data_IF_993265566583
#
_entry.id   IF_993265566583
#
_cell.length_a   1.000
_cell.length_b   1.000
_cell.length_c   1.000
_cell.angle_alpha   90.00
_cell.angle_beta   90.00
_cell.angle_gamma   90.00
#
_symmetry.space_group_name_H-M   'P 1'
#
loop_
_entity.id
_entity.type
_entity.pdbx_description
1 polymer ?
#
# COMPACT_ATOMS: atom_id res chain seq x y z
N UNK A 1 41.01 18.93 1.76
CA UNK A 1 39.87 18.14 2.70
C UNK A 1 39.42 17.21 1.75
N UNK A 2 40.00 16.74 1.04
CA UNK A 2 39.26 15.64 -0.17
C UNK A 2 38.13 14.64 0.17
N UNK A 3 36.99 14.75 0.05
CA UNK A 3 35.80 13.56 -0.12
C UNK A 3 36.38 12.42 -1.21
N UNK A 4 37.00 11.61 -0.70
CA UNK A 4 37.08 10.26 -1.39
C UNK A 4 35.94 9.58 -2.17
N UNK A 5 35.64 10.21 -3.46
CA UNK A 5 34.74 9.44 -4.29
C UNK A 5 34.95 8.05 -4.15
N UNK A 6 34.16 7.51 -3.24
CA UNK A 6 33.83 6.15 -3.35
C UNK A 6 32.78 5.63 -4.31
N UNK A 7 33.51 5.40 -5.53
CA UNK A 7 33.06 4.92 -6.52
C UNK A 7 32.04 3.77 -6.80
N UNK A 8 31.33 3.47 -6.11
CA UNK A 8 30.58 2.46 -5.97
C UNK A 8 29.77 2.25 -7.31
N UNK A 9 30.52 1.39 -8.12
CA UNK A 9 30.07 0.76 -9.37
C UNK A 9 29.37 -0.37 -9.29
N UNK A 10 28.45 -0.76 -9.55
CA UNK A 10 26.94 -1.79 -9.78
C UNK A 10 28.30 -3.19 -10.00
N UNK A 11 29.35 -3.39 -10.52
CA UNK A 11 30.23 -4.45 -10.74
C UNK A 11 30.84 -4.68 -9.58
N UNK A 12 30.73 -4.31 -8.86
CA UNK A 12 31.16 -5.07 -7.04
C UNK A 12 30.25 -6.08 -7.00
N UNK A 13 28.75 -6.20 -7.51
CA UNK A 13 28.25 -7.11 -6.70
C UNK A 13 27.93 -8.24 -7.11
N UNK A 14 27.94 -9.34 -6.52
CA UNK A 14 27.67 -10.60 -7.27
C UNK A 14 26.32 -10.67 -7.83
N UNK A 15 25.93 -11.92 -8.86
CA UNK A 15 24.29 -11.22 -9.58
C UNK A 15 23.30 -11.42 -8.63
N UNK A 16 23.48 -12.91 -7.33
CA UNK A 16 22.14 -12.68 -6.63
C UNK A 16 22.72 -11.15 -5.82
N UNK A 17 23.30 -11.26 -5.14
CA UNK A 17 23.25 -9.50 -4.55
C UNK A 17 22.87 -8.23 -5.54
N UNK A 18 22.95 -8.28 -7.34
CA UNK A 18 22.42 -7.28 -7.67
C UNK A 18 21.27 -7.38 -8.15
N UNK A 19 20.31 -8.79 -7.87
CA UNK A 19 18.75 -8.61 -8.20
C UNK A 19 18.13 -8.47 -6.88
N UNK A 20 18.73 -8.67 -5.63
CA UNK A 20 18.17 -7.90 -4.50
C UNK A 20 17.77 -6.50 -4.54
N UNK A 21 19.45 -5.89 -4.98
CA UNK A 21 19.53 -4.37 -5.60
C UNK A 21 18.39 -3.90 -6.25
N UNK A 22 18.19 -4.59 -7.36
CA UNK A 22 16.95 -4.64 -8.17
C UNK A 22 15.79 -4.36 -7.70
N UNK A 23 15.19 -5.23 -6.76
CA UNK A 23 13.82 -5.31 -6.08
C UNK A 23 13.93 -4.20 -5.33
N UNK A 24 14.96 -4.15 -4.19
CA UNK A 24 14.56 -2.71 -3.44
C UNK A 24 14.52 -1.69 -4.10
N UNK A 25 15.07 -1.43 -5.42
CA UNK A 25 14.52 -0.40 -6.40
C UNK A 25 13.31 -0.40 -6.86
N UNK A 26 13.13 -1.26 -7.50
CA UNK A 26 11.58 -1.54 -7.68
C UNK A 26 10.24 -1.55 -7.06
N UNK A 27 10.48 -1.83 -5.37
CA UNK A 27 9.68 -1.52 -4.87
C UNK A 27 9.40 -0.21 -4.13
N UNK A 28 10.83 0.41 -4.19
CA UNK A 28 11.14 1.59 -3.72
C UNK A 28 10.28 2.44 -4.35
N UNK A 29 10.39 2.60 -6.11
CA UNK A 29 10.24 3.12 -7.13
C UNK A 29 8.37 3.22 -7.05
N UNK A 30 7.78 1.71 -7.02
CA UNK A 30 6.33 2.09 -6.76
C UNK A 30 5.52 2.32 -5.21
N UNK A 31 7.07 2.74 -4.53
CA UNK A 31 6.07 3.69 -3.27
C UNK A 31 6.08 4.59 -3.52
N UNK A 32 6.98 5.20 -4.46
CA UNK A 32 7.06 6.73 -4.46
C UNK A 32 6.06 7.00 -5.47
N UNK A 33 5.84 6.19 -6.56
CA UNK A 33 4.63 6.67 -7.66
C UNK A 33 3.17 6.51 -6.77
N UNK A 34 3.03 5.59 -6.07
CA UNK A 34 2.12 5.72 -4.76
C UNK A 34 1.48 6.74 -4.07
N UNK A 35 2.55 7.46 -3.83
CA UNK A 35 3.01 9.14 -2.96
C UNK A 35 2.68 9.90 -4.23
N UNK A 36 2.76 9.73 -5.51
CA UNK A 36 1.83 10.89 -6.20
C UNK A 36 0.46 10.35 -6.23
N UNK A 37 -0.22 9.90 -5.92
CA UNK A 37 -1.47 10.22 -5.93
C UNK A 37 -2.12 10.62 -4.62
N UNK A 38 -3.28 11.40 -4.87
CA UNK A 38 -4.30 12.32 -4.20
C UNK A 38 -4.58 11.48 -2.82
N UNK A 39 -4.60 11.66 -1.41
CA UNK A 39 -4.65 11.44 -0.14
C UNK A 39 -5.90 9.88 -0.79
N UNK A 40 -6.88 10.34 -0.94
CA UNK A 40 -8.07 10.05 -1.39
C UNK A 40 -8.20 8.89 -1.89
N UNK A 41 -7.14 8.69 -3.03
CA UNK A 41 -7.12 7.76 -4.05
C UNK A 41 -5.91 6.66 -3.78
N UNK A 42 -4.68 6.94 -3.05
CA UNK A 42 -4.06 6.64 -2.14
C UNK A 42 -4.68 5.51 -1.75
N UNK A 43 -5.65 5.96 -0.03
CA UNK A 43 -6.45 5.14 0.52
C UNK A 43 -7.02 4.06 0.19
N UNK A 44 -7.64 4.52 -1.63
CA UNK A 44 -8.75 3.95 -2.16
C UNK A 44 -8.03 2.54 -2.19
N UNK A 45 -6.42 2.59 -3.19
CA UNK A 45 -6.03 1.64 -3.60
C UNK A 45 -5.02 0.80 -2.89
N UNK A 46 -4.63 1.33 -2.00
CA UNK A 46 -3.85 0.24 -0.58
C UNK A 46 -4.74 -0.09 0.10
N UNK A 47 -6.38 -0.06 0.30
CA UNK A 47 -6.98 -0.62 0.86
C UNK A 47 -8.00 -1.81 -0.18
N UNK A 48 -7.87 -1.28 -1.47
CA UNK A 48 -8.98 -2.06 -2.69
C UNK A 48 -8.00 -3.12 -3.58
N UNK A 49 -6.42 -2.62 -4.13
CA UNK A 49 -5.59 -3.17 -4.43
C UNK A 49 -4.52 -4.23 -3.92
N UNK A 50 -3.93 -3.28 -2.75
CA UNK A 50 -2.91 -4.02 -1.98
C UNK A 50 -3.36 -4.86 -0.86
N UNK A 51 -4.54 -4.91 0.13
CA UNK A 51 -5.07 -5.64 1.11
C UNK A 51 -6.16 -6.02 0.28
N UNK A 52 -6.83 -6.11 -0.71
CA UNK A 52 -7.92 -6.86 -0.94
C UNK A 52 -9.16 -6.57 -0.54
N UNK A 53 -9.67 -5.25 -0.05
CA UNK A 53 -10.70 -5.05 0.38
C UNK A 53 -11.69 -5.21 -0.73
N UNK A 54 -13.07 -5.87 -0.18
CA UNK A 54 -14.38 -5.40 -1.06
C UNK A 54 -14.64 -3.85 -1.23
N UNK A 55 -15.71 -3.30 -1.73
CA UNK A 55 -16.12 -2.05 -2.19
C UNK A 55 -17.13 -1.82 -1.03
N UNK A 56 -17.20 -2.45 -0.17
CA UNK A 56 -18.76 -2.30 1.49
C UNK A 56 -17.68 -2.00 2.45
N UNK A 57 -16.88 -2.62 2.43
CA UNK A 57 -16.10 -2.67 3.47
C UNK A 57 -14.65 -1.49 3.45
N UNK A 58 -13.65 -1.40 2.14
CA UNK A 58 -13.40 -0.14 2.22
C UNK A 58 -14.02 0.94 2.18
N UNK A 59 -15.54 1.19 2.02
CA UNK A 59 -16.58 2.56 2.08
C UNK A 59 -16.72 2.48 3.51
N UNK A 60 -16.88 1.25 4.33
CA UNK A 60 -16.90 1.67 5.90
C UNK A 60 -15.63 2.45 6.48
N UNK A 61 -14.66 1.27 6.11
CA UNK A 61 -13.26 2.19 6.36
C UNK A 61 -12.92 3.58 6.56
N UNK A 62 -13.36 3.92 5.11
CA UNK A 62 -12.59 4.98 4.77
C UNK A 62 -13.77 6.11 5.65
N UNK A 63 -15.32 5.85 5.94
CA UNK A 63 -16.50 6.39 6.09
C UNK A 63 -17.38 7.41 5.15
N UNK A 64 -16.97 6.68 3.85
CA UNK A 64 -17.37 7.23 2.16
C UNK A 64 -18.20 5.83 1.86
N UNK A 65 -19.13 6.33 0.76
CA UNK A 65 -19.95 5.53 0.32
C UNK A 65 -19.63 4.47 -0.26
N UNK A 66 -19.82 3.22 -1.05
CA UNK A 66 -19.69 2.24 -1.77
C UNK A 66 -19.15 2.77 -2.98
N UNK A 67 -20.10 3.26 -3.49
CA UNK A 67 -19.81 4.07 -4.69
C UNK A 67 -18.59 5.28 -4.79
N UNK A 68 -18.48 6.17 -3.97
CA UNK A 68 -17.50 6.84 -3.92
C UNK A 68 -16.00 6.24 -3.81
N UNK A 69 -16.31 5.25 -2.98
CA UNK A 69 -14.80 4.49 -2.79
C UNK A 69 -14.46 3.78 -4.14
N UNK A 70 -15.88 2.92 -4.91
CA UNK A 70 -15.45 1.99 -6.11
C UNK A 70 -14.66 3.63 -7.46
N UNK A 71 -15.49 4.40 -7.58
CA UNK A 71 -15.25 5.56 -7.70
C UNK A 71 -13.78 5.84 -7.80
N UNK A 72 -13.13 6.06 -6.32
CA UNK A 72 -11.83 6.89 -5.97
C UNK A 72 -10.68 5.82 -6.82
N UNK A 73 -11.34 4.16 -6.44
CA UNK A 73 -10.04 2.99 -6.56
C UNK A 73 -10.07 3.23 -8.39
N UNK A 74 -11.29 3.20 -8.80
CA UNK A 74 -10.77 3.11 -10.48
C UNK A 74 -9.81 4.19 -11.06
N UNK A 75 -10.10 5.39 -10.48
CA UNK A 75 -9.80 6.47 -10.93
C UNK A 75 -8.03 6.26 -10.35
N UNK A 76 -7.72 5.63 -9.02
CA UNK A 76 -6.17 5.31 -8.91
C UNK A 76 -5.61 4.51 -9.73
N UNK A 77 -6.15 3.58 -10.09
CA UNK A 77 -5.92 2.35 -10.99
C UNK A 77 -5.51 2.89 -12.62
N UNK A 78 -6.64 4.01 -12.83
CA UNK A 78 -6.41 4.03 -13.86
C UNK A 78 -5.36 5.66 -14.17
N UNK A 79 -4.60 6.12 -13.25
CA UNK A 79 -3.61 6.52 -12.87
C UNK A 79 -2.49 6.06 -12.74
N UNK A 80 -2.65 4.82 -12.29
CA UNK A 80 -1.38 4.01 -11.79
C UNK A 80 -0.66 3.64 -13.59
N UNK A 81 -1.64 2.85 -13.92
CA UNK A 81 -1.56 2.19 -15.29
C UNK A 81 -1.05 3.47 -16.36
N UNK A 82 -1.58 4.65 -16.44
CA UNK A 82 -1.69 5.88 -17.35
C UNK A 82 0.21 6.52 -16.88
N UNK A 83 0.93 6.45 -15.65
CA UNK A 83 2.07 6.34 -15.70
C UNK A 83 3.36 5.13 -15.94
N UNK A 84 2.72 3.96 -15.41
CA UNK A 84 3.41 2.86 -15.46
C UNK A 84 3.26 2.61 -16.96
N UNK A 85 2.68 3.47 -17.87
CA UNK A 85 2.53 2.78 -19.33
C UNK A 85 3.36 3.67 -20.20
N UNK A 86 3.84 4.93 -19.60
CA UNK A 86 4.35 5.86 -20.12
C UNK A 86 5.53 6.05 -19.55
N UNK A 87 6.05 5.45 -18.64
CA UNK A 87 7.34 5.29 -18.00
C UNK A 87 7.76 4.99 -17.83
N UNK A 88 7.61 3.38 -17.34
CA UNK A 88 8.14 2.10 -16.94
C UNK A 88 8.76 1.17 -18.04
N UNK A 89 9.56 0.87 -18.09
CA UNK A 89 10.14 0.07 -19.34
C UNK A 89 9.79 -1.37 -18.86
N UNK A 90 9.61 -1.97 -17.80
CA UNK A 90 9.23 -3.24 -17.24
C UNK A 90 7.71 -3.48 -17.70
N UNK A 91 7.10 -2.43 -17.90
CA UNK A 91 5.10 -2.40 -18.21
C UNK A 91 5.14 -2.45 -19.42
N UNK A 92 5.75 -0.90 -19.82
CA UNK A 92 6.09 -0.95 -21.66
C UNK A 92 7.55 -1.21 -21.86
N UNK A 93 7.98 -2.07 -23.17
CA UNK A 93 9.26 -2.13 -23.71
C UNK A 93 10.39 -0.87 -23.86
N UNK A 94 9.54 0.12 -24.60
CA UNK A 94 9.78 0.99 -25.02
C UNK A 94 9.68 2.24 -24.07
N UNK A 95 9.50 2.47 -23.05
CA UNK A 95 9.83 3.32 -22.11
C UNK A 95 10.92 3.41 -21.46
N UNK A 96 11.47 4.81 -21.08
CA UNK A 96 12.79 4.95 -21.02
C UNK A 96 13.47 4.36 -19.66
N UNK A 97 12.57 4.27 -18.80
CA UNK A 97 12.49 3.98 -17.80
C UNK A 97 13.57 2.36 -17.58
N UNK A 98 14.65 2.34 -17.32
CA UNK A 98 14.98 0.96 -17.09
C UNK A 98 15.80 1.03 -15.50
N UNK A 99 15.48 -0.13 -14.84
CA UNK A 99 15.80 -0.56 -13.27
C UNK A 99 17.65 -0.48 -13.32
N UNK A 100 18.45 -1.15 -14.28
CA UNK A 100 19.68 -1.62 -14.38
C UNK A 100 20.36 -0.61 -14.45
N UNK A 101 20.07 0.45 -15.78
CA UNK A 101 20.29 1.66 -15.40
C UNK A 101 20.47 2.68 -14.38
N UNK A 102 19.25 2.77 -13.73
CA UNK A 102 19.13 3.80 -12.87
C UNK A 102 19.90 3.30 -11.21
N UNK A 103 20.02 1.82 -10.93
CA UNK A 103 20.44 1.22 -9.62
C UNK A 103 21.45 2.34 -9.31
N UNK A 104 22.87 2.44 -10.19
CA UNK A 104 23.70 3.35 -9.46
C UNK A 104 23.33 4.63 -9.42
N UNK A 105 22.78 5.26 -9.59
CA UNK A 105 21.82 6.40 -9.37
C UNK A 105 20.90 6.65 -7.88
N UNK A 106 20.72 5.54 -8.18
CA UNK A 106 19.67 5.18 -6.80
C UNK A 106 20.33 4.83 -5.51
N UNK A 107 21.46 4.21 -5.50
CA UNK A 107 22.83 4.65 -4.70
C UNK A 107 23.20 5.40 -4.33
N UNK A 108 23.69 6.26 -5.45
CA UNK A 108 24.30 7.43 -4.96
C UNK A 108 23.57 8.57 -4.25
N UNK A 109 21.94 8.46 -4.61
CA UNK A 109 21.23 9.27 -3.97
C UNK A 109 20.69 8.83 -2.99
N UNK A 110 21.36 7.95 -2.38
CA UNK A 110 20.54 6.58 -0.93
C UNK A 110 19.08 6.61 -0.83
N UNK A 111 18.71 6.65 -2.37
CA UNK A 111 17.54 5.27 -2.48
C UNK A 111 17.25 4.22 -2.47
N UNK A 112 18.41 3.72 -2.35
CA UNK A 112 18.58 2.38 -2.73
C UNK A 112 20.23 2.33 -1.40
N UNK A 113 20.09 1.27 -0.32
CA UNK A 113 21.37 1.16 0.68
C UNK A 113 21.48 0.04 0.39
N UNK A 114 22.63 -0.43 -0.43
CA UNK A 114 23.51 -1.71 -0.31
C UNK A 114 23.88 -2.32 1.08
N UNK A 115 24.25 -1.36 2.47
CA UNK A 115 24.59 -1.95 2.98
C UNK A 115 22.80 -1.74 4.03
N UNK A 116 21.60 -1.97 4.16
CA UNK A 116 20.28 -1.81 4.65
C UNK A 116 19.63 -1.91 3.35
N UNK A 117 19.13 -3.11 3.12
CA UNK A 117 18.04 -3.43 2.16
C UNK A 117 16.92 -3.57 2.94
N UNK A 118 15.70 -2.96 2.76
CA UNK A 118 14.51 -2.50 3.39
C UNK A 118 13.71 -3.57 3.28
N UNK A 119 13.56 -4.22 2.00
CA UNK A 119 12.26 -4.92 1.63
C UNK A 119 12.70 -6.36 1.07
N UNK A 120 14.09 -6.38 1.23
CA UNK A 120 14.56 -8.04 0.71
C UNK A 120 15.08 -8.35 2.31
N UNK A 121 15.20 -7.64 3.36
CA UNK A 121 15.82 -8.20 4.55
C UNK A 121 14.90 -9.47 4.72
N UNK A 122 15.32 -10.29 5.16
CA UNK A 122 15.13 -12.20 5.89
C UNK A 122 15.33 -11.42 7.62
N UNK A 123 14.33 -10.67 7.97
CA UNK A 123 13.80 -10.39 9.14
C UNK A 123 12.19 -10.70 8.92
N UNK A 124 12.27 -12.40 8.67
CA UNK A 124 12.16 -13.47 8.79
C UNK A 124 10.50 -13.75 10.01
N UNK A 125 9.70 -13.05 9.15
CA UNK A 125 8.24 -13.63 8.96
C UNK A 125 8.37 -14.95 8.38
N UNK A 126 8.07 -15.70 9.01
CA UNK A 126 7.84 -17.43 8.70
C UNK A 126 6.39 -16.75 7.94
N UNK A 127 5.97 -17.54 6.89
CA UNK A 127 5.07 -17.02 6.22
C UNK A 127 3.44 -17.08 7.43
N UNK A 128 3.47 -18.00 8.08
CA UNK A 128 2.28 -18.25 8.57
C UNK A 128 2.19 -16.94 9.52
N UNK A 129 3.35 -16.12 9.97
CA UNK A 129 3.28 -15.03 10.88
C UNK A 129 2.64 -13.93 9.67
N UNK A 130 3.19 -13.95 8.68
CA UNK A 130 3.00 -12.92 7.50
C UNK A 130 1.35 -12.60 7.55
N UNK A 131 1.14 -14.26 7.39
CA UNK A 131 -0.42 -14.92 6.72
C UNK A 131 -1.51 -13.86 8.51
N UNK A 132 -0.69 -14.20 9.53
CA UNK A 132 -1.94 -14.06 10.74
C UNK A 132 -1.41 -12.30 10.62
N UNK A 133 -0.12 -11.55 10.82
CA UNK A 133 -0.35 -9.82 10.86
C UNK A 133 -1.43 -9.55 9.58
N UNK A 134 -1.38 -9.83 8.25
CA UNK A 134 -2.27 -9.62 7.56
C UNK A 134 -3.70 -9.59 8.15
N UNK A 135 -3.60 -10.77 8.47
CA UNK A 135 -5.18 -11.20 9.05
C UNK A 135 -5.78 -10.53 9.61
N UNK A 136 -4.99 -10.26 11.36
CA UNK A 136 -5.10 -9.22 12.35
C UNK A 136 -5.43 -7.53 11.70
N UNK A 137 -4.35 -7.39 11.02
CA UNK A 137 -4.87 -5.62 10.47
C UNK A 137 -5.79 -5.89 9.60
N UNK A 138 -6.44 -6.61 8.68
CA UNK A 138 -7.64 -6.40 7.73
C UNK A 138 -8.65 -6.87 8.89
N UNK A 139 -8.89 -7.41 9.89
CA UNK A 139 -9.90 -7.43 11.15
C UNK A 139 -9.86 -6.23 11.65
N UNK A 140 -8.62 -5.51 12.22
CA UNK A 140 -8.83 -4.25 13.03
C UNK A 140 -8.92 -2.93 11.97
N UNK A 141 -8.44 -2.85 11.03
CA UNK A 141 -9.45 -2.43 9.81
C UNK A 141 -11.20 -2.55 10.04
N UNK A 142 -11.36 -3.91 9.49
CA UNK A 142 -12.84 -4.05 10.00
C UNK A 142 -13.67 -2.87 11.12
N UNK A 143 -12.85 -3.40 12.17
CA UNK A 143 -13.37 -3.00 13.36
C UNK A 143 -13.58 -1.83 13.70
N UNK A 144 -12.83 -0.83 12.79
CA UNK A 144 -12.94 0.60 12.96
C UNK A 144 -13.45 0.86 11.73
N UNK A 145 -13.89 0.55 10.77
CA UNK A 145 -15.12 0.24 10.10
C UNK A 145 -16.12 0.31 10.78
N UNK A 146 -16.43 -0.52 11.89
CA UNK A 146 -17.92 -0.73 12.42
C UNK A 146 -17.89 -0.07 13.20
N UNK A 147 -16.97 0.57 13.66
CA UNK A 147 -16.77 1.88 14.93
C UNK A 147 -17.25 3.05 14.49
N UNK A 148 -16.85 3.11 13.21
CA UNK A 148 -17.66 4.38 12.64
C UNK A 148 -18.89 4.34 12.18
N UNK A 149 -19.53 3.23 11.84
CA UNK A 149 -20.69 2.92 11.51
C UNK A 149 -21.91 2.88 12.62
N UNK A 150 -21.02 2.42 14.21
CA UNK A 150 -21.83 2.81 15.22
C UNK A 150 -22.32 4.40 16.13
N UNK A 151 -21.01 5.10 15.35
CA UNK A 151 -21.29 6.83 15.64
C UNK A 151 -22.79 6.91 14.62
N UNK A 152 -23.47 6.51 14.21
CA UNK A 152 -24.89 6.69 14.23
C UNK A 152 -26.00 6.83 15.40
N UNK A 153 -25.30 6.12 16.23
CA UNK A 153 -26.04 6.53 18.06
C UNK A 153 -24.95 7.51 18.53
N UNK A 154 -25.25 8.65 18.06
CA UNK A 154 -24.82 10.16 18.91
C UNK A 154 -25.52 10.43 19.98
N UNK A 155 -26.87 9.62 20.39
CA UNK A 155 -27.17 9.65 21.42
C UNK A 155 -27.94 8.58 22.91
N UNK A 156 -27.47 8.47 23.90
CA UNK A 156 -27.40 7.07 24.51
C UNK A 156 -28.84 6.91 24.75
N UNK A 157 -30.14 7.94 24.42
CA UNK A 157 -31.54 7.74 24.92
C UNK A 157 -32.01 6.68 23.15
N UNK A 158 -31.15 7.16 22.38
CA UNK A 158 -32.15 6.69 20.81
C UNK A 158 -31.42 5.02 20.83
N UNK A 159 -30.02 4.74 21.28
CA UNK A 159 -29.68 3.43 21.34
C UNK A 159 -30.13 2.88 22.14
N UNK A 160 -30.70 3.66 23.61
CA UNK A 160 -31.57 2.73 24.26
C UNK A 160 -33.27 2.06 23.76
N UNK A 161 -33.52 3.31 23.05
CA UNK A 161 -34.75 3.02 22.16
C UNK A 161 -34.86 1.92 21.75
N UNK A 162 -34.04 1.80 20.59
CA UNK A 162 -34.15 0.89 19.39
C UNK A 162 -33.25 -0.30 20.02
N UNK A 163 -32.68 -0.29 20.86
CA UNK A 163 -32.47 -1.63 21.66
C UNK A 163 -33.97 -1.87 21.97
N UNK A 164 -34.33 -1.83 23.24
CA UNK A 164 -36.06 -1.71 23.76
C UNK A 164 -36.51 -2.57 22.41
N UNK A 165 -36.76 -1.66 21.77
CA UNK A 165 -37.65 -2.07 19.92
C UNK A 165 -37.38 -3.31 19.52
N UNK A 166 -36.09 -3.68 19.57
CA UNK A 166 -35.05 -5.33 18.93
C UNK A 166 -35.47 -6.22 19.82
N UNK A 167 -35.41 -6.05 21.45
CA UNK A 167 -35.99 -7.00 22.34
C UNK A 167 -37.18 -7.06 22.21
N UNK A 168 -38.45 -6.30 22.17
CA UNK A 168 -39.75 -5.94 21.84
C UNK A 168 -39.45 -7.25 20.42
N UNK A 169 -39.44 -7.08 19.61
CA UNK A 169 -39.51 -7.32 18.45
C UNK A 169 -39.30 -8.89 18.72
N UNK A 170 -37.99 -9.44 19.05
CA UNK A 170 -37.91 -10.65 19.52
C UNK A 170 -38.15 -11.46 20.43
N UNK A 171 -39.54 -10.73 21.23
CA UNK A 171 -40.14 -11.84 22.25
C UNK A 171 -41.80 -11.97 21.35
N UNK A 172 -41.80 -12.76 20.39
CA UNK A 172 -42.96 -13.51 19.77
C UNK A 172 -42.61 -14.88 19.87
#
# INVERSE_FOLDING_TARGET
MDIEQTNTTVENYSPPEYQILLNELRISCTIAMLLCLNRSHRMAYILGDILEFEHNEGGEILGITRDNFRQQLSRARAKVTAFTNKRCGQVTPSAKCACDKKISGAIKKKRVDPADIIFSTSQQFSYDTLQANLHETKQALRTIGLQKSIRQYKCPSKLAQDLDDLVRQGID
#
